data_IF_828345073831
#
_entry.id   IF_828345073831
#
_cell.length_a   1.000
_cell.length_b   1.000
_cell.length_c   1.000
_cell.angle_alpha   90.00
_cell.angle_beta   90.00
_cell.angle_gamma   90.00
#
_symmetry.space_group_name_H-M   'P 1'
#
loop_
_entity.id
_entity.type
_entity.pdbx_description
1 polymer ?
#
# COMPACT_ATOMS: atom_id res chain seq x y z
N UNK A 1 5.17 -15.56 -1.03
CA UNK A 1 5.83 -14.88 -2.10
C UNK A 1 6.75 -14.02 -0.49
N UNK A 2 8.18 -13.94 -1.29
CA UNK A 2 9.08 -12.82 -0.34
C UNK A 2 9.16 -11.52 -0.98
N UNK A 3 8.79 -10.16 -0.59
CA UNK A 3 8.84 -9.22 -1.37
C UNK A 3 10.39 -8.71 -1.80
N UNK A 4 10.96 -8.98 -3.04
CA UNK A 4 12.67 -8.76 -3.42
C UNK A 4 12.51 -7.19 -3.86
N UNK A 5 13.45 -6.48 -3.38
CA UNK A 5 13.54 -4.78 -3.37
C UNK A 5 12.52 -4.52 -5.02
N UNK A 6 11.49 -3.84 -4.80
CA UNK A 6 10.93 -2.94 -5.14
C UNK A 6 11.55 -1.19 -5.55
N UNK A 7 11.98 -1.03 -6.72
CA UNK A 7 12.31 0.10 -7.10
C UNK A 7 10.70 1.60 -6.07
N UNK A 8 11.35 2.08 -5.64
CA UNK A 8 10.51 3.51 -5.09
C UNK A 8 10.04 4.04 -6.07
N UNK A 9 8.62 4.73 -6.07
CA UNK A 9 7.80 5.50 -6.84
C UNK A 9 9.16 6.33 -7.30
N UNK A 10 8.89 6.91 -8.02
CA UNK A 10 10.10 7.98 -9.12
C UNK A 10 10.62 8.84 -8.32
N UNK A 11 12.06 8.50 -8.88
CA UNK A 11 13.39 9.36 -7.58
C UNK A 11 12.57 10.97 -7.40
N UNK A 12 12.88 11.04 -6.22
CA UNK A 12 12.17 12.45 -5.73
C UNK A 12 11.64 12.27 -4.97
N UNK A 13 10.90 13.87 -4.27
CA UNK A 13 9.17 13.97 -3.30
C UNK A 13 8.48 13.57 -3.95
N UNK A 14 6.95 13.19 -3.48
CA UNK A 14 6.28 12.63 -4.09
C UNK A 14 5.61 14.22 -4.86
N UNK A 15 4.53 14.27 -5.54
CA UNK A 15 4.15 15.49 -6.54
C UNK A 15 2.84 15.93 -5.61
N UNK A 16 2.96 16.07 -4.51
CA UNK A 16 1.85 16.86 -3.32
C UNK A 16 1.15 17.82 -3.90
N UNK A 17 0.20 17.98 -4.20
CA UNK A 17 -1.10 19.52 -3.49
C UNK A 17 -0.34 20.55 -2.54
N UNK A 18 -0.30 21.45 -2.35
CA UNK A 18 0.21 22.77 -1.59
C UNK A 18 -0.67 22.16 0.04
N UNK A 19 -1.38 21.24 0.04
CA UNK A 19 -2.33 20.89 1.43
C UNK A 19 -1.05 20.11 1.80
N UNK A 20 -1.78 18.75 1.05
CA UNK A 20 -0.87 17.42 1.24
C UNK A 20 0.91 18.01 1.63
N UNK A 21 1.40 18.91 0.98
CA UNK A 21 2.14 19.06 1.16
C UNK A 21 3.26 19.75 2.76
N UNK A 22 2.01 20.35 3.13
CA UNK A 22 1.66 20.46 4.52
C UNK A 22 1.86 19.28 5.70
N UNK A 23 1.19 18.26 5.33
CA UNK A 23 0.82 17.24 6.25
C UNK A 23 2.47 16.18 6.07
N UNK A 24 2.77 16.28 4.91
CA UNK A 24 3.75 15.47 4.78
C UNK A 24 5.17 15.92 5.24
N UNK A 25 5.39 17.58 5.40
CA UNK A 25 6.55 18.46 6.14
C UNK A 25 6.45 17.91 7.65
N UNK A 26 4.88 18.11 8.45
CA UNK A 26 4.68 17.86 9.62
C UNK A 26 5.12 16.91 10.24
N UNK A 27 4.88 15.10 9.50
CA UNK A 27 5.50 14.24 9.72
C UNK A 27 6.81 13.92 9.45
N UNK A 28 7.78 14.64 8.24
CA UNK A 28 9.02 14.75 8.04
C UNK A 28 10.19 15.16 9.26
N UNK A 29 8.93 16.14 9.81
CA UNK A 29 9.62 16.74 10.90
C UNK A 29 9.75 15.57 12.45
N UNK A 30 9.60 14.70 12.39
CA UNK A 30 9.19 13.68 13.39
C UNK A 30 10.52 12.65 13.61
N UNK A 31 10.29 12.06 14.69
CA UNK A 31 11.40 11.36 14.97
C UNK A 31 11.04 9.75 14.38
N UNK A 32 11.89 9.35 13.17
CA UNK A 32 11.46 7.87 12.47
C UNK A 32 11.79 6.37 13.54
N UNK A 33 11.98 6.94 14.78
CA UNK A 33 12.19 5.91 15.58
C UNK A 33 10.86 5.54 16.42
N UNK A 34 10.49 6.71 16.82
CA UNK A 34 9.70 6.86 17.64
C UNK A 34 8.33 7.13 17.21
N UNK A 35 7.95 7.69 15.89
CA UNK A 35 6.88 8.02 15.05
C UNK A 35 6.12 7.58 13.71
N UNK A 36 7.14 5.80 13.71
CA UNK A 36 6.61 5.11 12.30
C UNK A 36 5.45 4.40 12.76
N UNK A 37 4.82 4.72 11.65
CA UNK A 37 2.99 4.02 12.06
C UNK A 37 3.11 3.00 12.20
N UNK A 38 4.21 2.19 11.78
CA UNK A 38 3.86 0.87 11.98
C UNK A 38 4.03 0.51 13.29
N UNK A 39 4.77 1.10 14.33
CA UNK A 39 4.91 0.61 16.24
C UNK A 39 3.54 1.00 16.78
N UNK A 40 2.35 1.61 15.61
CA UNK A 40 1.36 1.25 16.40
C UNK A 40 0.02 1.17 15.70
N UNK A 41 0.23 -0.20 15.16
CA UNK A 41 -0.62 -1.13 14.22
C UNK A 41 -1.18 -0.03 13.23
N UNK A 42 -0.49 1.03 12.96
CA UNK A 42 -1.44 1.21 11.25
C UNK A 42 -1.32 1.12 10.25
N UNK A 43 -2.56 -0.10 9.57
CA UNK A 43 -2.33 -0.50 8.29
C UNK A 43 -1.91 0.07 7.10
N UNK A 44 -0.70 0.16 6.89
CA UNK A 44 -0.27 0.89 5.22
C UNK A 44 -1.68 0.68 4.19
N UNK A 45 -2.17 -0.25 4.09
CA UNK A 45 -3.38 -0.28 3.05
C UNK A 45 -2.93 -0.23 1.47
N UNK A 46 -3.61 -0.35 0.72
CA UNK A 46 -3.16 -0.15 -1.00
C UNK A 46 -2.89 1.02 -1.24
N UNK A 47 -1.69 1.72 -2.12
CA UNK A 47 -0.51 0.49 -2.93
C UNK A 47 0.38 0.25 -1.64
N UNK A 48 0.86 0.59 -0.61
CA UNK A 48 1.91 1.11 0.47
C UNK A 48 1.90 -0.58 1.01
N UNK A 49 1.09 -1.39 1.07
CA UNK A 49 1.49 -3.01 1.31
C UNK A 49 2.12 -3.50 0.61
N UNK A 50 1.85 -3.43 -0.57
CA UNK A 50 2.71 -4.28 -1.93
C UNK A 50 3.88 -3.45 -1.99
N UNK A 51 4.24 -2.12 -1.34
CA UNK A 51 5.73 -1.54 -1.54
C UNK A 51 6.37 -1.57 -0.51
N UNK A 52 5.68 -2.64 0.42
CA UNK A 52 6.90 -3.16 1.36
C UNK A 52 8.19 -3.19 1.49
N UNK A 53 9.20 -2.53 1.95
CA UNK A 53 10.26 -2.93 1.71
C UNK A 53 10.90 -4.05 2.85
N UNK A 54 10.04 -4.32 3.52
CA UNK A 54 9.94 -5.49 4.59
C UNK A 54 10.50 -6.83 3.87
N UNK A 55 11.77 -7.28 3.76
CA UNK A 55 12.12 -8.57 3.21
C UNK A 55 11.74 -9.50 3.89
N UNK A 56 11.10 -8.90 4.95
CA UNK A 56 10.72 -10.47 6.34
C UNK A 56 9.67 -11.07 6.43
N UNK A 57 8.58 -9.94 5.85
CA UNK A 57 7.11 -10.11 5.59
C UNK A 57 6.47 -10.63 4.20
N UNK A 58 6.08 -12.35 4.23
CA UNK A 58 5.92 -13.08 3.36
C UNK A 58 4.43 -12.75 2.77
N UNK A 59 4.43 -12.98 1.92
CA UNK A 59 2.54 -12.80 1.50
C UNK A 59 2.29 -14.16 0.81
N UNK A 60 0.95 -14.61 0.73
CA UNK A 60 0.67 -15.98 0.19
C UNK A 60 -0.28 -15.44 -0.99
N UNK A 61 -0.45 -15.80 -2.49
CA UNK A 61 -1.48 -15.15 -3.66
C UNK A 61 -2.40 -17.15 -3.49
N UNK A 62 -3.78 -16.86 -3.81
CA UNK A 62 -4.08 -18.01 -3.69
C UNK A 62 -5.21 -17.23 -5.30
N UNK A 63 -5.35 -17.63 -6.65
CA UNK A 63 -5.47 -17.46 -8.09
C UNK A 63 -6.96 -18.47 -8.34
N UNK A 64 -7.99 -18.40 -8.60
CA UNK A 64 -8.96 -18.66 -9.20
C UNK A 64 -9.58 -18.30 -10.37
N UNK A 65 -10.31 -19.06 -11.17
CA UNK A 65 -10.90 -18.09 -12.59
C UNK A 65 -11.31 -16.79 -11.95
N UNK A 66 -11.90 -16.92 -10.74
CA UNK A 66 -12.76 -15.35 -10.26
C UNK A 66 -12.17 -14.48 -9.72
N UNK A 67 -11.11 -14.95 -8.89
CA UNK A 67 -10.21 -14.33 -7.95
C UNK A 67 -9.21 -14.45 -7.77
N UNK A 68 -8.32 -13.49 -7.21
CA UNK A 68 -6.75 -13.70 -6.74
C UNK A 68 -7.36 -13.28 -5.61
N UNK A 69 -6.59 -13.75 -4.05
CA UNK A 69 -6.96 -12.88 -2.86
C UNK A 69 -5.38 -13.27 -2.39
N UNK A 70 -4.99 -12.59 -1.81
CA UNK A 70 -3.28 -11.85 -1.19
C UNK A 70 -3.08 -11.92 0.26
N UNK A 71 -3.08 -12.76 0.91
CA UNK A 71 -2.87 -12.37 2.29
C UNK A 71 -1.46 -12.11 2.74
N UNK A 72 -1.16 -11.01 3.74
CA UNK A 72 -0.27 -10.38 3.80
C UNK A 72 0.13 -10.67 5.10
N UNK A 73 1.44 -11.62 5.90
CA UNK A 73 1.80 -11.11 6.75
C UNK A 73 1.53 -9.98 7.72
N UNK A 74 1.96 -9.17 7.50
CA UNK A 74 2.33 -7.92 7.55
C UNK A 74 1.01 -7.27 7.95
N UNK A 75 0.70 -6.69 9.32
CA UNK A 75 -0.59 -6.64 9.85
C UNK A 75 -1.62 -7.55 9.95
N UNK A 76 -1.45 -9.16 9.30
CA UNK A 76 -2.54 -9.92 9.05
C UNK A 76 -3.72 -9.27 8.14
N UNK A 77 -3.20 -8.76 6.89
CA UNK A 77 -4.16 -8.21 6.31
C UNK A 77 -4.55 -9.41 4.84
N UNK A 78 -5.68 -9.04 4.44
CA UNK A 78 -6.22 -9.58 3.10
C UNK A 78 -6.35 -8.57 2.26
N UNK A 79 -6.46 -8.60 0.43
CA UNK A 79 -7.08 -8.69 -0.18
C UNK A 79 -7.55 -9.51 -1.54
N UNK A 80 -8.76 -8.71 -1.55
CA UNK A 80 -9.73 -9.72 -2.57
C UNK A 80 -9.36 -8.97 -3.52
N UNK A 81 -9.37 -9.51 -5.30
CA UNK A 81 -9.22 -9.30 -6.20
C UNK A 81 -9.87 -9.67 -7.46
N UNK A 82 -11.12 -9.58 -7.98
CA UNK A 82 -12.43 -10.08 -8.15
C UNK A 82 -11.85 -9.62 -10.14
N UNK A 83 -11.83 -11.23 -10.73
CA UNK A 83 -11.33 -10.81 -12.15
C UNK A 83 -12.48 -11.14 -13.32
N UNK A 84 -13.13 -10.28 -12.86
CA UNK A 84 -14.66 -9.99 -13.70
C UNK A 84 -14.36 -8.34 -14.24
N UNK A 85 -13.68 -7.86 -14.39
CA UNK A 85 -13.93 -6.15 -14.44
C UNK A 85 -15.21 -5.77 -14.11
N UNK A 86 -15.95 -6.04 -13.93
CA UNK A 86 -17.00 -5.04 -13.11
C UNK A 86 -16.56 -4.03 -11.85
N UNK A 87 -17.01 -2.87 -12.05
CA UNK A 87 -16.74 -1.72 -11.16
C UNK A 87 -17.63 -2.43 -9.57
N UNK A 88 -16.44 -1.26 -8.60
CA UNK A 88 -17.52 -1.83 -7.51
C UNK A 88 -18.71 -1.03 -7.36
N UNK A 89 -19.20 -1.64 -6.34
CA UNK A 89 -20.49 -1.25 -6.28
C UNK A 89 -20.95 0.43 -5.83
N UNK A 90 -21.67 0.98 -5.95
CA UNK A 90 -22.18 2.20 -5.42
C UNK A 90 -22.11 2.63 -4.29
N UNK A 91 -22.54 1.85 -3.68
CA UNK A 91 -22.62 2.08 -1.83
C UNK A 91 -21.66 1.38 -1.20
N UNK A 92 -20.15 1.11 -1.96
CA UNK A 92 -20.00 -0.09 -0.60
C UNK A 92 -18.76 1.57 0.00
N UNK A 93 -18.39 1.09 1.12
CA UNK A 93 -17.88 1.72 2.03
C UNK A 93 -16.30 1.55 1.72
N UNK A 94 -15.32 2.31 2.07
CA UNK A 94 -13.85 2.94 1.50
C UNK A 94 -13.51 2.08 2.97
N UNK A 95 -12.34 1.41 2.69
CA UNK A 95 -11.58 -0.12 3.42
C UNK A 95 -10.11 0.86 2.66
N UNK A 96 -9.16 0.14 3.74
CA UNK A 96 -7.75 0.65 3.51
C UNK A 96 -6.97 -0.31 2.28
N UNK A 97 -7.86 -0.98 2.44
CA UNK A 97 -7.40 -1.97 0.85
C UNK A 97 -8.17 -1.58 -0.43
N UNK A 98 -9.28 -1.32 -0.44
CA UNK A 98 -10.14 0.17 -1.30
C UNK A 98 -11.07 -1.78 -1.59
N UNK A 99 -11.94 -1.59 -3.13
CA UNK A 99 -12.18 -2.56 -3.53
C UNK A 99 -11.03 -2.74 -5.35
N UNK A 100 -10.96 -3.76 -5.52
CA UNK A 100 -10.32 -4.40 -6.44
C UNK A 100 -11.01 -5.20 -7.43
N UNK A 101 -10.68 -4.45 -8.93
CA UNK A 101 -11.52 -5.43 -10.04
C UNK A 101 -9.74 -5.66 -10.84
N UNK A 102 -10.59 -6.65 -11.81
CA UNK A 102 -9.06 -7.06 -12.78
C UNK A 102 -9.66 -7.53 -13.80
N UNK A 103 -9.13 -7.64 -15.33
CA UNK A 103 -8.56 -8.27 -16.17
C UNK A 103 -8.05 -8.60 -16.93
N UNK A 104 -7.85 -9.84 -17.55
CA UNK A 104 -6.56 -10.34 -18.21
C UNK A 104 -6.89 -9.38 -19.73
N UNK A 105 -5.33 -8.93 -19.69
CA UNK A 105 -4.49 -8.10 -20.99
C UNK A 105 -3.62 -9.21 -21.67
N UNK A 106 -4.14 -10.22 -22.26
CA UNK A 106 -3.03 -11.14 -22.55
C UNK A 106 -2.54 -12.14 -21.34
N UNK A 107 -1.03 -11.83 -20.86
CA UNK A 107 -0.54 -12.80 -19.42
C UNK A 107 0.17 -11.21 -18.48
N UNK A 108 -0.69 -10.53 -18.44
CA UNK A 108 -1.06 -9.29 -17.70
C UNK A 108 -2.73 -8.87 -16.87
N UNK A 109 -2.37 -9.55 -15.58
CA UNK A 109 -3.59 -8.93 -15.00
C UNK A 109 -3.49 -7.65 -14.29
N UNK A 110 -4.41 -6.99 -14.99
CA UNK A 110 -4.61 -5.25 -14.85
C UNK A 110 -5.60 -5.40 -13.95
N UNK A 111 -5.17 -4.74 -12.80
CA UNK A 111 -5.89 -4.19 -11.28
C UNK A 111 -6.32 -3.38 -11.20
N UNK A 112 -7.66 -2.56 -10.82
CA UNK A 112 -8.01 -1.32 -10.69
C UNK A 112 -8.63 -1.46 -9.29
N UNK A 113 -8.13 -0.30 -8.42
CA UNK A 113 -8.58 -0.48 -7.11
C UNK A 113 -9.45 1.15 -6.82
N UNK A 114 -10.55 1.31 -6.10
CA UNK A 114 -11.18 1.96 -5.62
C UNK A 114 -11.87 2.07 -4.80
N UNK A 115 -12.77 2.91 -3.79
CA UNK A 115 -13.17 2.88 -2.26
C UNK A 115 -11.74 2.62 -1.59
N UNK A 116 -10.80 3.43 -1.46
CA UNK A 116 -9.83 3.42 -0.97
C UNK A 116 -9.81 4.45 0.54
N UNK A 117 -10.15 3.84 1.89
CA UNK A 117 -10.18 5.00 2.84
C UNK A 117 -9.02 6.05 2.79
N UNK A 118 -9.69 7.46 3.19
CA UNK A 118 -8.81 8.06 3.61
C UNK A 118 -7.47 8.18 4.52
N UNK A 119 -6.41 9.26 4.58
CA UNK A 119 -5.43 8.84 4.94
C UNK A 119 -4.59 10.38 4.36
N UNK A 120 -5.04 11.25 5.44
CA UNK A 120 -5.01 12.32 5.66
C UNK A 120 -4.43 13.42 6.99
N UNK A 121 -3.92 12.61 7.42
CA UNK A 121 -2.69 12.88 8.69
C UNK A 121 -1.39 12.58 8.65
N UNK A 122 -0.46 12.84 9.81
CA UNK A 122 1.08 12.76 9.31
C UNK A 122 1.07 11.53 9.18
N UNK A 123 1.72 10.85 8.04
CA UNK A 123 1.98 10.23 7.83
C UNK A 123 2.88 9.62 6.25
N UNK A 124 3.31 8.86 6.18
CA UNK A 124 4.01 8.85 4.85
C UNK A 124 3.43 7.84 3.53
N UNK A 125 2.07 7.52 4.14
CA UNK A 125 1.05 7.18 3.12
C UNK A 125 -0.18 8.15 2.83
N UNK A 126 0.12 9.23 2.53
CA UNK A 126 -1.45 10.09 2.36
C UNK A 126 -1.73 9.64 1.26
N UNK A 127 -3.28 9.95 1.58
CA UNK A 127 -4.46 9.16 0.08
C UNK A 127 -5.95 10.04 0.83
N UNK A 128 -6.31 10.25 -0.41
CA UNK A 128 -7.90 10.46 0.18
C UNK A 128 -8.46 9.32 -0.52
N UNK A 129 -9.87 9.35 -0.05
CA UNK A 129 -11.48 8.70 -1.11
C UNK A 129 -11.40 8.70 -2.05
N UNK A 130 -11.15 9.98 -2.82
CA UNK A 130 -10.71 10.04 -4.60
C UNK A 130 -9.60 9.24 -5.24
N UNK A 131 -8.85 8.89 -4.48
CA UNK A 131 -7.91 8.04 -4.82
C UNK A 131 -7.94 6.36 -5.73
N UNK A 132 -7.92 6.82 -6.95
CA UNK A 132 -8.03 4.98 -7.86
C UNK A 132 -6.09 4.71 -8.23
N UNK A 133 -6.32 3.49 -7.70
CA UNK A 133 -4.94 2.83 -8.36
C UNK A 133 -5.19 2.01 -9.31
N UNK A 134 -3.97 2.04 -10.56
CA UNK A 134 -4.15 1.03 -11.24
C UNK A 134 -2.68 -0.04 -11.26
N UNK A 135 -2.83 -0.98 -11.38
CA UNK A 135 -1.48 -2.20 -11.37
C UNK A 135 -1.47 -2.83 -12.39
N UNK A 136 -0.61 -3.56 -12.91
CA UNK A 136 -0.16 -4.32 -13.93
C UNK A 136 0.87 -5.26 -13.10
N UNK A 137 0.39 -6.90 -13.12
CA UNK A 137 0.83 -7.75 -12.63
C UNK A 137 1.19 -8.75 -14.05
N UNK A 138 2.39 -8.94 -14.10
CA UNK A 138 2.80 -9.86 -15.00
C UNK A 138 4.07 -10.82 -14.21
N UNK A 139 3.64 -12.03 -14.38
CA UNK A 139 5.18 -12.96 -14.31
C UNK A 139 6.57 -13.12 -15.66
N UNK A 140 7.07 -12.62 -14.89
CA UNK A 140 8.54 -12.93 -15.99
C UNK A 140 9.20 -14.04 -15.08
N UNK A 141 10.26 -14.75 -15.55
CA UNK A 141 10.99 -15.39 -15.82
C UNK A 141 12.72 -14.79 -15.75
N UNK A 142 13.34 -14.91 -14.26
CA UNK A 142 14.64 -14.45 -14.57
C UNK A 142 15.80 -15.35 -14.10
N UNK A 143 16.56 -15.57 -15.07
CA UNK A 143 17.76 -16.42 -15.13
C UNK A 143 18.47 -16.17 -13.33
N UNK A 144 18.46 -15.31 -12.92
CA UNK A 144 19.40 -15.64 -11.53
C UNK A 144 17.86 -15.75 -10.37
N UNK A 145 17.06 -15.40 -10.41
CA UNK A 145 16.21 -15.25 -9.17
C UNK A 145 14.97 -15.93 -9.35
N UNK A 146 14.60 -16.38 -10.62
CA UNK A 146 13.78 -17.58 -11.12
C UNK A 146 12.31 -16.83 -11.48
N UNK A 147 11.22 -17.49 -10.66
CA UNK A 147 9.73 -16.83 -11.25
C UNK A 147 9.51 -15.37 -10.58
N UNK A 148 9.34 -14.32 -10.62
CA UNK A 148 9.00 -12.94 -10.54
C UNK A 148 7.67 -12.73 -10.77
N UNK A 149 6.91 -11.97 -9.79
CA UNK A 149 5.39 -11.07 -10.28
C UNK A 149 6.38 -10.02 -10.38
N UNK A 150 6.40 -9.20 -11.56
CA UNK A 150 6.35 -7.61 -11.69
C UNK A 150 5.30 -6.97 -11.95
N UNK A 151 5.03 -5.98 -11.16
CA UNK A 151 3.92 -5.06 -10.56
C UNK A 151 4.37 -3.69 -11.10
N UNK A 152 3.72 -2.90 -12.16
CA UNK A 152 3.76 -1.63 -12.56
C UNK A 152 2.52 -0.96 -11.86
N UNK A 153 2.78 -0.26 -10.83
CA UNK A 153 1.49 0.94 -10.79
C UNK A 153 1.44 2.55 -10.80
N UNK A 154 0.21 2.47 -10.97
CA UNK A 154 -0.01 4.25 -10.83
C UNK A 154 -1.47 4.70 -10.04
N UNK A 155 -1.16 5.55 -9.25
CA UNK A 155 -1.67 6.12 -8.13
C UNK A 155 -2.11 7.58 -8.77
N UNK A 156 -3.42 7.95 -8.91
CA UNK A 156 -4.01 8.66 -9.33
C UNK A 156 -4.91 9.48 -8.55
N UNK A 157 -4.52 10.77 -7.46
CA UNK A 157 -5.52 11.44 -6.02
C UNK A 157 -5.42 12.98 -6.39
N UNK A 158 -6.36 13.25 -7.33
CA UNK A 158 -5.74 14.85 -7.55
C UNK A 158 -6.44 15.53 -5.86
N UNK A 159 -6.99 15.18 -4.83
CA UNK A 159 -6.57 15.82 -3.48
C UNK A 159 -4.86 15.60 -2.62
N UNK A 160 -4.12 14.74 -3.04
CA UNK A 160 -3.17 14.55 -2.67
C UNK A 160 -2.07 14.86 -3.33
N UNK A 161 -2.07 14.77 -4.79
CA UNK A 161 -1.18 14.55 -5.63
C UNK A 161 -1.51 15.81 -7.29
N UNK A 162 -0.48 16.05 -7.39
CA UNK A 162 -0.63 17.09 -8.76
C UNK A 162 -0.62 16.67 -10.14
N UNK A 163 0.17 15.57 -10.08
CA UNK A 163 0.36 14.61 -10.94
C UNK A 163 0.41 13.21 -10.87
N UNK A 164 0.17 11.78 -11.58
CA UNK A 164 -0.06 10.87 -11.05
C UNK A 164 1.21 10.14 -10.76
N UNK A 165 1.48 9.29 -9.80
CA UNK A 165 2.53 9.09 -8.92
C UNK A 165 2.33 7.17 -9.82
N UNK A 166 3.81 6.81 -10.18
CA UNK A 166 4.00 5.85 -10.87
C UNK A 166 5.14 5.03 -10.18
N UNK A 167 5.06 3.57 -10.20
CA UNK A 167 6.30 3.37 -9.79
C UNK A 167 5.93 1.70 -10.27
N UNK A 168 7.15 0.84 -9.70
CA UNK A 168 7.36 -0.83 -9.44
C UNK A 168 8.19 -1.80 -8.28
N UNK A 169 7.17 -2.45 -8.33
CA UNK A 169 7.17 -3.54 -7.26
C UNK A 169 7.66 -4.96 -8.63
N UNK A 170 8.53 -5.76 -7.27
CA UNK A 170 8.86 -7.15 -7.67
C UNK A 170 8.51 -8.18 -6.63
N UNK A 171 7.77 -9.42 -6.81
CA UNK A 171 7.75 -10.32 -5.57
C UNK A 171 8.85 -11.40 -6.08
N UNK A 172 9.26 -11.80 -5.37
CA UNK A 172 10.10 -13.11 -5.55
C UNK A 172 9.01 -14.02 -5.17
N UNK A 173 9.53 -15.59 -5.69
CA UNK A 173 8.69 -16.80 -5.25
C UNK A 173 9.78 -17.00 -3.92
N UNK A 174 9.39 -17.30 -2.74
CA UNK A 174 9.86 -17.61 -1.72
C UNK A 174 9.94 -19.16 -1.54
N UNK A 175 11.02 -19.22 -0.38
CA UNK A 175 11.42 -20.79 -0.25
C UNK A 175 10.35 -21.67 0.11
N UNK A 176 10.15 -22.97 -0.21
CA UNK A 176 8.94 -23.98 0.21
C UNK A 176 8.64 -24.17 1.49
N UNK A 177 9.46 -23.72 2.41
CA UNK A 177 9.41 -23.90 4.39
C UNK A 177 9.02 -22.20 4.25
N UNK A 178 9.17 -21.46 3.76
CA UNK A 178 8.48 -19.85 4.52
C UNK A 178 7.04 -20.44 4.56
N UNK A 179 6.54 -20.23 5.95
CA UNK A 179 5.06 -19.67 6.27
C UNK A 179 4.73 -18.19 6.29
N UNK A 180 3.41 -18.25 5.88
CA UNK A 180 3.16 -16.57 6.53
C UNK A 180 2.56 -17.01 7.49
N UNK A 181 2.80 -16.32 8.87
CA UNK A 181 2.60 -16.47 9.96
C UNK A 181 1.65 -15.23 10.62
N UNK A 182 0.93 -15.02 11.91
CA UNK A 182 0.85 -14.17 12.53
C UNK A 182 1.34 -13.00 12.84
N UNK A 183 0.67 -11.96 12.29
CA UNK A 183 1.90 -10.47 13.22
C UNK A 183 1.25 -9.86 14.43
N UNK A 184 -0.01 -10.46 14.93
CA UNK A 184 -0.39 -9.63 16.06
C UNK A 184 -0.55 -8.41 17.19
N UNK A 185 -0.95 -7.68 15.74
CA UNK A 185 -1.05 -6.45 15.64
C UNK A 185 -2.62 -5.55 16.53
N UNK A 186 -3.19 -5.79 17.34
CA UNK A 186 -4.60 -5.72 17.67
C UNK A 186 -5.33 -4.42 17.84
N UNK A 187 -4.64 -3.37 18.30
CA UNK A 187 -5.22 -1.77 18.03
C UNK A 187 -4.33 -0.92 17.57
N UNK A 188 -5.16 0.16 16.24
CA UNK A 188 -4.73 1.14 15.58
C UNK A 188 -4.60 2.37 16.76
N UNK A 189 -3.26 2.72 17.10
CA UNK A 189 -3.03 3.58 18.39
C UNK A 189 -2.17 5.18 17.40
N UNK A 190 -2.17 4.61 16.29
CA UNK A 190 -1.17 6.19 15.21
C UNK A 190 -2.23 7.35 15.36
N UNK A 191 -3.27 7.33 15.06
CA UNK A 191 -4.24 8.30 15.31
C UNK A 191 -3.92 9.22 17.09
N UNK A 192 -4.21 8.56 17.66
CA UNK A 192 -3.61 9.03 19.09
C UNK A 192 -2.24 9.52 19.37
N UNK A 193 -1.15 9.11 18.61
CA UNK A 193 0.10 9.37 18.66
C UNK A 193 0.36 10.76 18.15
N UNK A 194 -0.75 10.64 17.30
CA UNK A 194 -0.34 12.08 16.10
C UNK A 194 -0.93 12.98 16.86
N UNK A 195 -2.31 12.74 17.48
CA UNK A 195 -2.94 13.84 18.93
C UNK A 195 -1.82 14.19 19.73
N UNK A 196 -1.25 13.38 20.33
CA UNK A 196 -0.42 13.68 21.21
C UNK A 196 1.09 14.06 21.17
N UNK A 197 1.72 14.31 19.59
CA UNK A 197 2.55 14.55 19.57
C UNK A 197 1.89 16.26 18.83
N UNK A 198 1.04 16.28 18.74
CA UNK A 198 0.67 17.64 18.05
C UNK A 198 0.21 18.77 19.41
N UNK A 199 -0.22 18.08 20.76
CA UNK A 199 0.06 18.42 21.80
C UNK A 199 0.60 18.85 22.61
N UNK A 200 2.18 18.10 22.32
CA UNK A 200 3.30 18.00 22.83
C UNK A 200 4.34 19.45 22.02
N UNK A 201 4.20 19.23 20.73
CA UNK A 201 4.40 20.23 19.73
C UNK A 201 3.59 22.25 20.32
N UNK A 202 2.72 22.11 20.62
CA UNK A 202 1.89 23.22 20.91
C UNK A 202 2.45 23.90 22.26
N UNK A 203 2.78 22.67 23.27
CA UNK A 203 3.29 23.31 24.60
C UNK A 203 4.73 23.40 24.59
N UNK A 204 5.49 22.79 23.85
CA UNK A 204 7.12 23.80 23.78
C UNK A 204 6.98 25.01 22.85
N UNK A 205 5.97 25.21 21.95
CA UNK A 205 5.90 26.29 21.29
C UNK A 205 5.65 27.58 21.85
N UNK A 206 5.06 27.42 23.46
CA UNK A 206 4.79 28.50 24.14
C UNK A 206 5.85 28.73 25.52
#
# INVERSE_FOLDING_TARGET
>A
MSSSQGRSPEQGQPPYTPEAAKVAAEFKSWDPKKDDPSLYCDLKGMPWMMLSRARTYPAEIYQTAERVDVFFELFDTSRSIRVNGKPAPKNISPSINGYSTATWDNDTLVIKTTALAERLYPSPQLRSEKAELTERWKMVKDPKEGDLIEIDFEIVDPVVYTRPVKGKQVFKRAAPDVVVASYNCPEKLWLKHVDDRRAQGKAAAK
#
